data_IF_649824237306
#
_entry.id   IF_649824237306
#
_cell.length_a   1.000
_cell.length_b   1.000
_cell.length_c   1.000
_cell.angle_alpha   90.00
_cell.angle_beta   90.00
_cell.angle_gamma   90.00
#
_symmetry.space_group_name_H-M   'P 1'
#
loop_
_entity.id
_entity.type
_entity.pdbx_description
1 polymer ?
#
# COMPACT_ATOMS: atom_id res chain seq x y z
N UNK A 1 21.92 -28.45 -2.14
CA UNK A 1 22.27 -28.25 -3.42
C UNK A 1 20.43 -28.18 -4.14
N UNK A 2 19.44 -28.83 -3.93
CA UNK A 2 18.57 -28.86 -4.61
C UNK A 2 17.50 -28.01 -4.29
N UNK A 3 17.43 -27.42 -2.94
CA UNK A 3 16.29 -26.54 -2.30
C UNK A 3 16.57 -25.01 -2.88
N UNK A 4 18.18 -24.83 -2.54
CA UNK A 4 18.80 -23.92 -3.28
C UNK A 4 18.79 -23.39 -4.37
N UNK A 5 18.16 -24.20 -5.57
CA UNK A 5 17.66 -24.19 -7.29
C UNK A 5 16.64 -23.91 -7.26
N UNK A 6 15.52 -24.98 -6.22
CA UNK A 6 14.18 -24.31 -5.91
C UNK A 6 13.60 -23.14 -5.54
N UNK A 7 14.29 -22.64 -4.75
CA UNK A 7 13.81 -20.93 -4.15
C UNK A 7 14.58 -20.01 -5.22
N UNK A 8 15.82 -20.56 -6.10
CA UNK A 8 16.30 -19.53 -7.23
C UNK A 8 15.25 -19.71 -8.35
N UNK A 9 14.56 -20.82 -8.64
CA UNK A 9 13.50 -21.30 -9.75
C UNK A 9 12.50 -20.76 -9.74
N UNK A 10 11.70 -20.81 -8.11
CA UNK A 10 10.39 -19.34 -7.68
C UNK A 10 10.83 -18.45 -7.83
N UNK A 11 11.84 -17.71 -7.64
CA UNK A 11 12.16 -16.26 -7.75
C UNK A 11 12.01 -15.91 -8.85
N UNK A 12 12.55 -16.23 -9.84
CA UNK A 12 12.87 -15.89 -11.47
C UNK A 12 11.63 -16.08 -11.66
N UNK A 13 10.48 -16.93 -11.66
CA UNK A 13 9.21 -17.11 -12.32
C UNK A 13 8.58 -16.00 -11.34
N UNK A 14 8.12 -15.81 -10.14
CA UNK A 14 7.95 -14.29 -9.84
C UNK A 14 8.73 -12.88 -10.27
N UNK A 15 9.46 -12.49 -10.71
CA UNK A 15 10.16 -12.00 -11.29
C UNK A 15 9.49 -12.01 -13.03
N UNK A 16 9.13 -13.16 -13.36
CA UNK A 16 8.80 -13.01 -15.17
C UNK A 16 7.09 -12.48 -14.84
N UNK A 17 6.61 -13.08 -14.00
CA UNK A 17 4.92 -12.57 -13.56
C UNK A 17 4.86 -11.39 -13.96
N UNK A 18 5.68 -10.72 -12.79
CA UNK A 18 5.66 -9.41 -12.35
C UNK A 18 5.81 -8.54 -13.44
N UNK A 19 6.87 -8.85 -14.39
CA UNK A 19 6.95 -8.67 -15.76
C UNK A 19 6.21 -8.15 -16.53
N UNK A 20 5.27 -9.80 -16.63
CA UNK A 20 3.88 -10.18 -17.75
C UNK A 20 2.76 -8.76 -17.18
N UNK A 21 2.47 -9.32 -15.79
CA UNK A 21 1.64 -8.19 -15.06
C UNK A 21 1.92 -6.31 -15.15
N UNK A 22 3.46 -6.09 -15.12
CA UNK A 22 3.12 -4.63 -15.29
C UNK A 22 3.13 -4.38 -16.68
N UNK A 23 3.57 -4.98 -18.07
CA UNK A 23 3.13 -5.25 -19.73
C UNK A 23 1.35 -4.86 -19.53
N UNK A 24 1.12 -6.07 -19.55
CA UNK A 24 -0.27 -5.53 -19.09
C UNK A 24 -0.80 -4.40 -19.01
N UNK A 25 -0.51 -3.91 -17.37
CA UNK A 25 -0.43 -2.72 -16.58
C UNK A 25 -0.53 -1.68 -17.62
N UNK A 26 0.50 -1.46 -18.51
CA UNK A 26 0.69 -0.11 -19.21
C UNK A 26 0.26 -0.16 -20.38
N UNK A 27 -0.16 -1.65 -21.27
CA UNK A 27 -0.95 -1.40 -22.38
C UNK A 27 -2.45 -0.88 -21.73
N UNK A 28 -2.85 -1.25 -20.88
CA UNK A 28 -4.23 -0.61 -19.96
C UNK A 28 -3.77 0.60 -19.87
N UNK A 29 -3.30 1.26 -18.73
CA UNK A 29 -3.32 2.62 -18.92
C UNK A 29 -3.02 3.76 -19.95
N UNK A 30 -2.30 3.02 -21.16
CA UNK A 30 -2.42 3.41 -22.77
C UNK A 30 -3.70 3.44 -23.06
N UNK A 31 -4.77 3.09 -23.03
CA UNK A 31 -6.04 2.83 -23.54
C UNK A 31 -6.84 3.68 -22.24
N UNK A 32 -6.14 4.46 -21.60
CA UNK A 32 -7.24 5.34 -20.85
C UNK A 32 -7.48 6.63 -21.52
N UNK A 33 -8.78 6.89 -21.54
CA UNK A 33 -8.95 8.41 -22.17
C UNK A 33 -8.16 9.42 -21.68
N UNK A 34 -7.28 9.62 -21.33
CA UNK A 34 -6.28 10.66 -20.74
C UNK A 34 -5.17 11.26 -21.94
N UNK A 35 -4.82 12.76 -21.43
CA UNK A 35 -4.16 13.10 -22.44
C UNK A 35 -2.65 12.48 -22.28
N UNK A 36 -1.57 12.56 -23.03
CA UNK A 36 -0.18 11.56 -23.08
C UNK A 36 0.53 12.25 -22.06
N UNK A 37 0.93 13.70 -21.42
CA UNK A 37 1.23 14.37 -20.63
C UNK A 37 0.87 14.03 -19.68
N UNK A 38 -0.73 14.20 -19.18
CA UNK A 38 -1.08 13.53 -17.95
C UNK A 38 -0.61 11.99 -17.58
N UNK A 39 -0.80 10.98 -18.32
CA UNK A 39 -0.21 9.71 -18.21
C UNK A 39 0.89 9.97 -17.33
N UNK A 40 1.76 10.37 -18.88
CA UNK A 40 3.70 9.81 -18.09
C UNK A 40 3.57 11.23 -16.65
N UNK A 41 2.70 12.36 -16.66
CA UNK A 41 3.06 12.92 -15.34
C UNK A 41 2.48 11.80 -14.07
N UNK A 42 1.41 10.75 -14.08
CA UNK A 42 1.03 10.11 -13.25
C UNK A 42 2.14 9.05 -12.94
N UNK A 43 2.10 8.61 -14.23
CA UNK A 43 3.48 7.44 -14.47
C UNK A 43 4.73 7.55 -13.45
N UNK A 44 4.93 8.87 -13.77
CA UNK A 44 6.55 9.32 -12.88
C UNK A 44 6.32 8.70 -11.70
N UNK A 45 5.10 8.86 -10.88
CA UNK A 45 4.87 8.66 -9.40
C UNK A 45 4.85 7.25 -9.32
N UNK A 46 4.29 6.16 -10.19
CA UNK A 46 4.14 5.15 -9.91
C UNK A 46 5.08 4.20 -9.88
N UNK A 47 5.16 3.12 -8.81
CA UNK A 47 5.69 1.86 -7.78
C UNK A 47 5.68 1.10 -9.30
N UNK A 48 5.29 1.02 -10.28
CA UNK A 48 4.54 0.13 -11.12
C UNK A 48 5.83 0.24 -12.44
N UNK A 49 6.53 1.59 -12.43
CA UNK A 49 7.55 2.37 -13.23
C UNK A 49 9.01 1.95 -12.85
N UNK A 50 9.58 1.03 -13.29
CA UNK A 50 10.87 0.46 -13.25
C UNK A 50 11.65 1.29 -13.94
N UNK A 51 13.22 1.47 -13.46
CA UNK A 51 14.26 2.57 -13.87
C UNK A 51 14.21 2.40 -15.26
N UNK A 52 14.46 1.33 -15.75
CA UNK A 52 14.64 0.77 -16.96
C UNK A 52 13.60 0.58 -17.95
N UNK A 53 12.16 0.94 -17.44
CA UNK A 53 11.55 1.40 -18.73
C UNK A 53 11.36 2.31 -18.52
N UNK A 54 11.78 3.47 -17.19
CA UNK A 54 11.73 5.09 -18.09
C UNK A 54 13.15 5.04 -18.94
N UNK A 55 14.13 4.51 -18.57
CA UNK A 55 15.49 4.65 -19.39
C UNK A 55 15.07 4.10 -20.84
N UNK A 56 14.47 3.99 -21.36
CA UNK A 56 13.93 2.96 -22.44
C UNK A 56 12.83 3.90 -23.07
N UNK A 57 12.54 4.89 -22.07
CA UNK A 57 10.90 5.87 -23.07
C UNK A 57 11.42 7.13 -22.48
N UNK A 58 12.53 7.92 -22.48
CA UNK A 58 13.24 9.36 -22.21
C UNK A 58 12.21 10.10 -22.69
N UNK A 59 12.23 9.84 -24.16
CA UNK A 59 11.56 10.63 -24.88
C UNK A 59 9.74 11.22 -24.83
N UNK A 60 9.17 10.41 -24.19
CA UNK A 60 8.13 11.05 -23.27
C UNK A 60 8.07 11.70 -22.25
N UNK A 61 6.58 12.59 -21.89
CA UNK A 61 6.47 13.90 -21.34
C UNK A 61 6.94 13.43 -19.66
N UNK A 62 8.13 12.90 -19.49
CA UNK A 62 7.67 12.21 -17.50
C UNK A 62 7.72 13.37 -17.02
N UNK A 63 7.35 13.67 -15.85
CA UNK A 63 7.34 14.38 -14.74
C UNK A 63 8.56 14.01 -13.93
N UNK A 64 9.67 15.13 -14.41
CA UNK A 64 11.15 14.56 -13.66
C UNK A 64 11.15 15.16 -11.97
N UNK A 65 10.83 15.54 -11.76
CA UNK A 65 10.68 15.76 -10.38
C UNK A 65 9.92 15.31 -9.50
N UNK A 66 8.44 14.63 -10.24
CA UNK A 66 7.71 13.29 -9.30
C UNK A 66 8.41 12.23 -9.44
N UNK A 67 9.05 11.79 -10.65
CA UNK A 67 9.91 10.39 -10.72
C UNK A 67 10.82 10.09 -9.52
N UNK A 68 11.67 11.41 -9.32
CA UNK A 68 12.45 11.47 -8.16
C UNK A 68 12.11 11.17 -7.01
N UNK A 69 10.79 12.44 -6.70
CA UNK A 69 10.54 12.29 -5.35
C UNK A 69 9.79 11.08 -5.01
N UNK A 70 8.80 10.86 -5.71
CA UNK A 70 8.01 9.77 -5.71
C UNK A 70 8.00 8.50 -6.12
N UNK A 71 8.81 8.15 -7.25
CA UNK A 71 8.92 6.72 -7.55
C UNK A 71 10.00 6.01 -6.63
N UNK A 72 9.67 4.88 -5.82
CA UNK A 72 10.39 3.53 -4.81
C UNK A 72 11.41 3.12 -5.74
N UNK A 73 11.08 3.30 -7.41
CA UNK A 73 11.92 2.59 -7.90
C UNK A 73 13.65 2.99 -8.24
N UNK A 74 13.57 4.85 -7.66
CA UNK A 74 14.47 5.63 -8.22
C UNK A 74 15.98 4.70 -7.31
N UNK A 75 17.08 4.64 -8.35
CA UNK A 75 18.88 4.24 -7.82
C UNK A 75 19.61 5.01 -7.63
N UNK A 76 20.83 5.03 -6.94
CA UNK A 76 22.03 5.97 -7.24
C UNK A 76 22.38 5.95 -8.55
N UNK A 77 22.29 5.24 -9.53
CA UNK A 77 22.71 5.34 -10.98
C UNK A 77 21.78 6.37 -11.75
N UNK A 78 20.27 6.45 -11.43
CA UNK A 78 19.58 7.95 -11.94
C UNK A 78 20.40 8.86 -11.21
N UNK A 79 20.27 9.27 -9.83
CA UNK A 79 20.97 10.06 -9.39
C UNK A 79 21.84 10.76 -10.40
N UNK A 80 23.01 9.96 -10.26
CA UNK A 80 24.49 10.28 -10.99
C UNK A 80 24.05 10.24 -12.21
N UNK A 81 22.85 10.22 -12.93
CA UNK A 81 22.59 10.28 -14.74
C UNK A 81 21.71 11.50 -14.90
N UNK A 82 21.16 12.02 -13.75
CA UNK A 82 20.25 13.28 -13.15
C UNK A 82 21.54 14.41 -13.39
N UNK A 83 21.97 14.03 -12.35
CA UNK A 83 23.36 15.48 -12.32
C UNK A 83 24.17 15.37 -13.36
N UNK A 84 24.89 14.66 -14.18
CA UNK A 84 25.49 14.44 -14.96
C UNK A 84 24.68 15.47 -15.95
N UNK A 85 23.62 14.58 -16.41
CA UNK A 85 22.34 15.77 -17.37
C UNK A 85 21.89 16.79 -16.83
N UNK A 86 22.38 17.75 -15.83
CA UNK A 86 21.69 18.40 -15.30
C UNK A 86 21.33 19.92 -15.83
N UNK A 87 22.73 19.85 -16.64
CA UNK A 87 22.82 21.23 -17.80
C UNK A 87 21.70 21.19 -19.00
N UNK A 88 21.13 19.69 -18.98
CA UNK A 88 20.50 19.51 -20.28
C UNK A 88 19.03 19.47 -19.71
N UNK A 89 18.00 18.82 -18.57
CA UNK A 89 16.91 18.77 -17.98
C UNK A 89 16.73 20.08 -17.21
N UNK A 90 17.51 20.76 -16.80
CA UNK A 90 17.53 22.41 -15.61
C UNK A 90 16.27 22.13 -15.85
N UNK A 91 15.76 23.19 -17.13
CA UNK A 91 14.53 24.04 -17.36
C UNK A 91 13.55 22.80 -17.05
N UNK A 92 13.47 21.88 -17.32
CA UNK A 92 12.20 20.83 -17.49
C UNK A 92 12.04 20.36 -15.89
N UNK A 93 13.29 20.09 -15.54
CA UNK A 93 13.16 20.10 -13.86
C UNK A 93 12.39 21.07 -12.68
N UNK A 94 13.13 22.55 -13.51
CA UNK A 94 12.04 23.35 -12.59
C UNK A 94 10.55 23.47 -13.21
N UNK A 95 10.55 23.21 -14.17
CA UNK A 95 9.18 23.38 -15.22
C UNK A 95 8.14 22.67 -13.81
N UNK A 96 8.58 21.29 -13.71
CA UNK A 96 8.20 20.14 -13.37
C UNK A 96 7.89 20.26 -11.87
N UNK A 97 9.17 20.79 -10.64
CA UNK A 97 9.07 21.27 -9.43
C UNK A 97 8.21 22.38 -9.53
N UNK A 98 8.20 23.37 -10.10
CA UNK A 98 6.99 24.36 -10.33
C UNK A 98 5.19 23.98 -10.18
N UNK A 99 5.27 23.14 -11.02
CA UNK A 99 3.80 22.62 -11.57
C UNK A 99 3.69 21.58 -10.13
N UNK A 100 4.52 20.85 -9.62
CA UNK A 100 4.30 20.03 -7.84
C UNK A 100 3.70 20.96 -6.92
N UNK A 101 4.05 22.13 -7.14
CA UNK A 101 4.13 23.40 -5.50
C UNK A 101 3.09 24.31 -6.08
N UNK A 102 2.57 24.09 -7.08
CA UNK A 102 1.74 25.13 -7.37
C UNK A 102 -0.11 25.48 -6.82
N UNK A 103 0.17 24.23 -6.19
CA UNK A 103 -1.34 24.45 -4.88
C UNK A 103 -0.89 24.10 -3.09
N UNK A 104 0.18 24.68 -3.32
CA UNK A 104 0.44 25.33 -1.77
C UNK A 104 0.75 27.09 -2.34
N UNK A 105 0.37 27.70 -1.68
CA UNK A 105 0.10 29.47 -1.36
C UNK A 105 0.99 30.15 -1.87
N UNK A 106 0.57 30.65 -3.23
CA UNK A 106 1.32 31.33 -3.55
C UNK A 106 2.40 32.17 -3.18
N UNK A 107 2.48 32.48 -1.89
CA UNK A 107 3.18 33.78 -1.71
C UNK A 107 5.06 33.80 -1.44
N UNK A 108 5.48 32.52 -0.92
CA UNK A 108 6.87 32.22 -0.74
C UNK A 108 7.36 32.15 -1.75
N UNK A 109 6.92 31.12 -3.14
CA UNK A 109 7.89 30.24 -3.79
C UNK A 109 8.00 31.14 -5.17
N UNK A 110 7.21 32.20 -5.40
CA UNK A 110 7.19 32.87 -6.72
C UNK A 110 8.61 33.66 -6.76
N UNK A 111 9.30 33.84 -5.85
CA UNK A 111 10.35 35.03 -5.79
C UNK A 111 11.60 33.74 -5.77
N UNK A 112 11.88 32.47 -5.74
CA UNK A 112 12.55 31.38 -5.67
C UNK A 112 12.91 30.58 -6.82
N UNK A 113 12.09 30.71 -7.97
CA UNK A 113 12.22 29.64 -8.85
C UNK A 113 13.45 30.82 -9.77
N UNK A 114 13.76 31.83 -9.33
CA UNK A 114 14.94 32.48 -9.95
C UNK A 114 16.04 32.11 -9.40
N UNK A 115 16.50 31.51 -8.25
CA UNK A 115 17.40 31.00 -7.33
C UNK A 115 17.38 30.19 -7.44
N UNK A 116 16.86 28.76 -8.15
CA UNK A 116 17.40 27.48 -7.62
C UNK A 116 19.25 27.52 -8.43
N UNK A 117 20.06 27.50 -7.40
CA UNK A 117 21.44 26.94 -8.42
C UNK A 117 21.27 25.63 -8.43
N UNK A 118 22.39 25.54 -9.21
CA UNK A 118 23.21 24.24 -9.47
C UNK A 118 22.29 23.24 -8.21
N UNK A 119 23.78 23.60 -7.50
CA UNK A 119 23.79 22.83 -5.57
C UNK A 119 22.88 22.50 -5.40
N UNK A 120 21.44 23.22 -5.79
CA UNK A 120 20.16 23.38 -4.91
C UNK A 120 19.48 22.13 -5.66
N UNK A 121 20.08 22.17 -7.02
CA UNK A 121 19.17 20.88 -8.00
C UNK A 121 19.70 19.33 -7.98
N UNK A 122 21.25 19.89 -7.11
CA UNK A 122 21.68 18.38 -6.52
C UNK A 122 21.21 18.28 -5.23
N UNK A 123 21.02 18.82 -4.48
CA UNK A 123 20.88 18.37 -3.25
C UNK A 123 19.04 17.98 -3.35
N UNK A 124 17.89 18.47 -4.09
CA UNK A 124 16.77 17.49 -4.37
C UNK A 124 17.08 16.63 -5.27
N UNK A 125 18.04 16.30 -6.40
CA UNK A 125 18.03 14.90 -6.82
C UNK A 125 18.32 13.52 -5.54
N UNK A 126 19.35 14.08 -4.96
CA UNK A 126 19.88 12.92 -3.80
C UNK A 126 18.91 13.08 -2.85
N UNK A 127 18.25 14.05 -2.47
CA UNK A 127 16.76 13.68 -1.69
C UNK A 127 15.98 12.97 -2.50
N UNK A 128 15.81 12.52 -3.37
CA UNK A 128 15.27 12.00 -3.90
C UNK A 128 15.66 10.43 -4.06
N UNK A 129 17.01 10.49 -4.36
CA UNK A 129 17.70 9.17 -4.42
C UNK A 129 17.92 8.99 -2.84
N UNK A 130 18.12 9.45 -1.90
CA UNK A 130 17.76 9.08 -0.50
C UNK A 130 16.27 8.22 -0.44
N UNK A 131 15.05 8.48 -1.02
CA UNK A 131 13.89 8.07 -0.89
C UNK A 131 13.70 6.64 -1.71
N UNK A 132 14.41 6.30 -2.30
CA UNK A 132 14.33 4.82 -3.84
C UNK A 132 15.53 3.69 -2.97
N UNK A 133 15.39 2.85 -4.02
CA UNK A 133 16.38 1.97 -3.62
C UNK A 133 17.89 2.22 -3.41
N UNK A 134 18.31 1.94 -2.16
CA UNK A 134 19.54 2.64 -1.97
C UNK A 134 19.70 1.32 -0.94
N UNK A 135 21.31 0.89 -0.87
CA UNK A 135 21.80 0.14 -0.20
C UNK A 135 22.83 0.74 0.91
N UNK A 136 23.25 0.46 1.84
CA UNK A 136 24.05 1.10 2.75
C UNK A 136 25.68 1.14 2.41
N UNK A 137 26.01 0.16 1.27
CA UNK A 137 27.19 0.10 0.81
C UNK A 137 27.31 1.24 -0.04
N UNK A 138 26.23 1.63 -0.98
CA UNK A 138 26.33 2.92 -1.73
C UNK A 138 26.28 4.02 -0.86
N UNK A 139 25.55 4.53 0.02
CA UNK A 139 25.07 5.26 0.81
C UNK A 139 26.95 5.40 1.14
N UNK A 140 27.84 4.68 1.98
CA UNK A 140 29.46 5.02 2.49
C UNK A 140 30.18 5.14 1.05
N UNK A 141 30.04 4.56 -0.46
CA UNK A 141 30.78 4.33 -1.35
C UNK A 141 30.49 6.02 -1.94
N UNK A 142 29.21 6.61 -1.94
CA UNK A 142 28.93 8.13 -2.22
C UNK A 142 28.86 8.90 -1.49
N UNK A 143 29.79 8.83 0.05
CA UNK A 143 29.85 9.86 0.84
C UNK A 143 29.76 11.01 1.23
N UNK A 144 30.16 11.49 -0.17
CA UNK A 144 30.83 12.96 -0.26
C UNK A 144 29.27 13.54 -1.28
N UNK A 145 28.13 12.61 -1.22
CA UNK A 145 26.67 13.03 -2.15
C UNK A 145 25.95 13.97 -0.69
N UNK A 146 25.19 15.06 -1.36
CA UNK A 146 24.07 15.32 -0.39
C UNK A 146 22.83 14.78 0.36
N UNK A 147 23.37 13.61 0.60
CA UNK A 147 21.93 12.75 0.96
C UNK A 147 21.17 13.27 2.28
N UNK A 148 20.44 12.87 1.68
CA UNK A 148 18.71 13.52 3.08
C UNK A 148 18.76 12.41 4.03
N UNK A 149 19.54 12.40 5.29
CA UNK A 149 19.72 11.76 6.41
C UNK A 149 18.07 11.40 7.27
N UNK A 150 17.35 12.40 6.75
CA UNK A 150 15.93 12.45 7.24
C UNK A 150 15.19 11.39 6.52
N UNK A 151 15.47 11.88 4.93
CA UNK A 151 14.48 10.76 4.13
C UNK A 151 15.18 9.07 4.23
N UNK A 152 16.70 9.35 4.24
CA UNK A 152 17.70 8.02 4.23
C UNK A 152 16.90 7.41 5.71
N UNK A 153 16.51 7.64 6.88
CA UNK A 153 16.31 6.93 8.16
C UNK A 153 15.05 6.75 8.08
N UNK A 154 14.06 6.93 7.05
CA UNK A 154 12.60 6.61 6.75
C UNK A 154 12.71 5.21 5.61
N UNK A 155 13.66 4.98 5.12
CA UNK A 155 14.04 4.23 3.94
C UNK A 155 13.86 3.02 4.29
N UNK A 156 12.77 1.93 3.87
CA UNK A 156 12.95 0.70 3.76
C UNK A 156 14.35 -0.12 3.90
N UNK A 157 14.98 0.04 2.78
CA UNK A 157 16.36 -0.29 2.76
C UNK A 157 17.04 0.00 3.68
N UNK A 158 17.00 0.57 4.78
CA UNK A 158 17.99 0.82 6.20
C UNK A 158 17.58 0.26 6.98
N UNK A 159 18.30 -0.96 7.84
CA UNK A 159 17.82 -1.82 9.00
C UNK A 159 18.41 -1.15 10.30
N UNK A 160 17.89 -2.21 11.40
CA UNK A 160 18.37 -1.83 12.71
C UNK A 160 19.90 -1.86 12.40
N UNK A 161 20.61 -2.93 11.90
CA UNK A 161 21.59 -3.41 11.95
C UNK A 161 22.74 -1.98 11.40
N UNK A 162 21.79 -1.85 10.57
CA UNK A 162 22.72 -0.65 9.55
C UNK A 162 23.15 0.90 10.02
N UNK A 163 21.83 0.99 11.63
CA UNK A 163 21.89 1.58 12.08
C UNK A 163 23.23 1.83 13.40
N UNK A 164 22.94 0.35 13.89
CA UNK A 164 24.18 0.25 15.15
C UNK A 164 25.25 0.17 14.73
N UNK A 165 25.50 -0.41 13.45
CA UNK A 165 27.06 -0.57 12.74
C UNK A 165 27.19 0.82 12.65
N UNK A 166 26.77 1.75 12.10
CA UNK A 166 27.35 3.41 11.96
C UNK A 166 26.70 4.31 12.95
N UNK A 167 26.77 4.45 14.06
CA UNK A 167 25.69 5.12 14.54
C UNK A 167 26.57 6.71 15.15
N UNK A 168 27.81 6.90 13.93
CA UNK A 168 28.29 8.19 13.82
C UNK A 168 27.71 8.94 12.53
N UNK A 169 26.94 8.29 12.10
CA UNK A 169 26.03 8.76 10.96
C UNK A 169 24.89 9.70 11.29
N UNK A 170 24.56 10.85 10.99
CA UNK A 170 23.59 11.67 11.40
C UNK A 170 21.88 11.36 11.71
N UNK A 171 21.39 10.07 11.89
CA UNK A 171 20.41 9.24 12.08
C UNK A 171 19.68 10.27 12.81
N UNK A 172 18.46 10.70 11.79
CA UNK A 172 16.99 10.77 12.53
C UNK A 172 16.24 9.97 13.27
N UNK A 173 16.18 9.90 14.53
CA UNK A 173 15.50 8.77 15.23
C UNK A 173 14.13 9.08 15.08
N UNK A 174 13.22 10.19 14.76
CA UNK A 174 11.73 10.64 15.02
C UNK A 174 11.37 9.75 13.83
N UNK A 175 12.13 9.71 12.62
CA UNK A 175 12.46 8.94 11.22
C UNK A 175 12.62 7.64 11.43
N UNK A 176 13.33 7.08 11.62
CA UNK A 176 13.49 6.13 11.90
C UNK A 176 12.68 4.86 12.85
N UNK A 177 11.96 5.49 13.57
CA UNK A 177 10.68 5.18 14.36
C UNK A 177 9.33 4.99 13.16
N UNK A 178 9.37 5.94 11.94
CA UNK A 178 8.23 5.56 11.21
C UNK A 178 9.43 4.78 10.24
N UNK A 179 10.22 4.10 10.02
CA UNK A 179 10.80 3.31 9.41
C UNK A 179 10.14 1.38 9.13
N UNK A 180 9.57 1.57 7.93
CA UNK A 180 9.28 -0.24 8.38
C UNK A 180 10.27 -1.31 7.81
N UNK A 181 11.53 -1.19 7.92
CA UNK A 181 12.63 -2.07 8.62
C UNK A 181 12.73 -2.29 9.63
N UNK A 182 12.45 -1.47 10.85
CA UNK A 182 12.52 -1.44 11.83
C UNK A 182 11.51 -2.03 12.26
N UNK A 183 11.62 -2.49 13.09
CA UNK A 183 10.55 -4.05 14.18
C UNK A 183 10.47 -3.14 15.46
N UNK A 184 9.55 -4.01 15.88
CA UNK A 184 9.17 -3.63 17.28
C UNK A 184 9.80 -4.32 18.65
N UNK A 185 10.52 -5.11 17.85
CA UNK A 185 11.50 -5.68 18.76
C UNK A 185 12.94 -5.35 18.86
N UNK A 186 13.45 -4.66 17.31
CA UNK A 186 14.38 -3.60 17.41
C UNK A 186 14.64 -2.56 18.56
N UNK A 187 13.18 -1.84 18.57
CA UNK A 187 13.28 -0.40 19.62
C UNK A 187 13.06 -1.24 20.83
N UNK A 188 12.32 -2.10 21.33
CA UNK A 188 12.33 -2.82 22.68
C UNK A 188 13.69 -2.97 22.83
N UNK A 189 14.92 -3.68 22.18
CA UNK A 189 15.88 -4.10 22.23
C UNK A 189 17.28 -3.14 22.59
N UNK A 190 16.56 -2.24 22.10
CA UNK A 190 16.98 -0.26 22.21
C UNK A 190 16.39 0.69 22.81
N UNK A 191 15.59 0.61 23.32
CA UNK A 191 14.74 1.41 24.27
C UNK A 191 15.74 2.45 24.79
N UNK A 192 17.08 2.20 25.08
CA UNK A 192 18.28 3.60 25.75
C UNK A 192 17.60 4.90 24.28
N UNK A 193 17.44 4.54 23.49
CA UNK A 193 17.64 5.30 22.10
C UNK A 193 16.44 6.37 21.94
N UNK A 194 16.73 7.63 21.51
CA UNK A 194 15.88 8.55 21.68
C UNK A 194 14.73 8.38 20.54
N UNK A 195 13.80 6.88 20.44
CA UNK A 195 12.53 6.70 19.92
C UNK A 195 11.19 7.97 20.22
N UNK A 196 10.91 8.17 18.96
CA UNK A 196 9.23 8.25 18.99
C UNK A 196 8.23 7.93 19.29
N UNK A 197 7.78 7.41 20.69
CA UNK A 197 7.05 6.69 21.60
C UNK A 197 5.74 6.71 20.92
N UNK A 198 4.99 8.16 20.13
CA UNK A 198 4.12 7.94 19.43
C UNK A 198 3.98 6.95 18.13
N UNK A 199 5.10 7.51 17.25
CA UNK A 199 5.09 6.43 16.22
C UNK A 199 5.26 4.81 16.76
N UNK A 200 6.23 4.77 17.75
CA UNK A 200 6.19 3.65 18.33
C UNK A 200 5.32 2.57 18.83
N UNK A 201 4.61 3.02 19.31
CA UNK A 201 3.35 2.48 19.98
C UNK A 201 2.02 2.34 18.74
N UNK A 202 2.02 3.00 17.46
CA UNK A 202 2.16 2.48 15.75
C UNK A 202 2.29 1.61 15.36
N UNK A 203 3.48 1.39 15.38
CA UNK A 203 4.13 0.43 14.68
C UNK A 203 3.65 -1.16 14.06
N UNK A 204 3.78 -1.65 13.32
CA UNK A 204 3.84 -2.94 13.06
C UNK A 204 3.76 -4.01 13.63
N UNK A 205 3.39 -5.00 13.95
CA UNK A 205 3.64 -6.23 14.86
C UNK A 205 3.65 -5.79 16.61
N UNK A 206 3.30 -4.10 17.00
CA UNK A 206 2.66 -3.85 17.88
C UNK A 206 1.26 -4.98 18.60
N UNK A 207 1.64 -5.19 19.77
CA UNK A 207 0.99 -6.48 20.53
C UNK A 207 0.55 -5.67 21.81
N UNK A 208 -0.63 -6.62 22.59
CA UNK A 208 -1.01 -6.06 23.80
C UNK A 208 0.19 -6.93 24.92
N UNK A 209 0.88 -7.86 24.29
CA UNK A 209 1.54 -8.61 25.28
C UNK A 209 2.69 -7.83 25.39
N UNK A 210 2.98 -7.54 24.13
CA UNK A 210 4.53 -6.86 24.34
C UNK A 210 4.57 -5.31 24.83
N UNK A 211 3.22 -4.97 24.94
CA UNK A 211 2.85 -3.24 26.08
C UNK A 211 3.02 -4.01 27.31
N UNK A 212 2.13 -5.04 27.55
CA UNK A 212 2.40 -5.72 29.27
C UNK A 212 3.52 -6.24 29.37
N UNK A 213 4.68 -6.92 28.40
CA UNK A 213 5.75 -7.44 29.39
C UNK A 213 6.58 -6.32 29.04
N UNK A 214 6.42 -4.80 28.81
CA UNK A 214 7.50 -4.28 29.17
C UNK A 214 6.41 -2.75 29.45
N UNK A 215 6.12 -2.64 30.65
CA UNK A 215 5.41 -1.71 31.51
C UNK A 215 5.93 -0.29 31.50
N UNK A 216 7.66 -0.38 31.59
CA UNK A 216 8.39 0.54 32.11
C UNK A 216 8.52 1.27 31.01
N UNK A 217 8.22 0.87 29.65
CA UNK A 217 8.48 1.49 28.44
C UNK A 217 7.37 2.93 28.23
N UNK A 218 7.74 4.04 27.43
CA UNK A 218 6.85 5.11 28.28
C UNK A 218 5.51 4.86 26.69
N UNK A 219 4.98 3.79 26.73
CA UNK A 219 3.50 3.97 25.41
C UNK A 219 3.01 5.21 25.71
N UNK A 220 2.20 4.79 24.44
CA UNK A 220 1.19 6.22 24.17
C UNK A 220 0.08 5.44 23.99
N UNK A 221 -1.17 4.71 24.61
CA UNK A 221 -2.17 4.25 24.79
C UNK A 221 -2.97 4.84 23.81
N UNK A 222 -2.95 5.96 23.64
CA UNK A 222 -3.91 7.06 22.59
C UNK A 222 -3.34 6.33 21.12
N UNK A 223 -2.19 6.39 21.08
CA UNK A 223 -1.88 6.04 19.41
C UNK A 223 -1.67 4.36 19.36
N UNK A 224 -1.49 3.87 20.33
CA UNK A 224 -1.92 2.17 20.46
C UNK A 224 -3.46 1.68 19.79
N UNK A 225 -4.25 3.02 20.59
CA UNK A 225 -5.49 2.64 20.45
C UNK A 225 -6.24 3.17 19.22
N UNK A 226 -5.36 4.07 18.37
CA UNK A 226 -5.88 4.53 17.43
C UNK A 226 -5.28 3.38 16.16
N UNK A 227 -4.24 2.50 16.54
CA UNK A 227 -3.40 1.47 15.61
C UNK A 227 -3.89 -0.23 15.47
N UNK A 228 -5.29 -0.13 16.12
CA UNK A 228 -5.91 -1.61 16.73
C UNK A 228 -6.24 -2.16 15.30
N UNK A 229 -7.12 -1.31 14.17
CA UNK A 229 -7.72 -1.40 13.30
C UNK A 229 -6.75 -2.09 12.16
N UNK A 230 -5.38 -1.00 11.99
CA UNK A 230 -4.45 -1.38 10.59
C UNK A 230 -3.49 -2.60 11.13
N UNK A 231 -3.40 -2.62 12.54
CA UNK A 231 -2.32 -3.67 12.66
C UNK A 231 -2.93 -4.81 13.54
N UNK A 232 -4.29 -4.91 13.21
CA UNK A 232 -5.38 -6.01 13.31
C UNK A 232 -5.16 -6.40 15.23
N UNK A 233 -4.45 -5.60 15.79
CA UNK A 233 -4.22 -6.27 17.38
C UNK A 233 -5.88 -6.37 18.00
N UNK A 234 -5.55 -7.96 17.91
CA UNK A 234 -6.55 -8.17 19.41
C UNK A 234 -6.79 -7.97 20.58
N UNK A 235 -7.92 -7.14 21.00
CA UNK A 235 -7.94 -6.66 22.43
C UNK A 235 -9.47 -7.10 22.99
N UNK A 236 -9.31 -7.95 23.83
CA UNK A 236 -10.53 -8.42 24.30
C UNK A 236 -11.09 -7.65 25.16
N UNK A 237 -12.63 -7.85 25.10
CA UNK A 237 -12.99 -6.79 25.75
C UNK A 237 -13.05 -6.61 27.15
N UNK A 238 -12.98 -7.57 27.76
CA UNK A 238 -12.46 -7.90 29.29
C UNK A 238 -11.24 -7.32 29.53
N UNK A 239 -10.80 -7.11 28.77
CA UNK A 239 -9.40 -6.58 29.03
C UNK A 239 -9.57 -4.89 29.15
N UNK A 240 -10.40 -4.63 28.09
CA UNK A 240 -10.58 -3.29 28.07
C UNK A 240 -11.97 -2.86 29.43
N UNK A 241 -12.23 -3.63 29.83
CA UNK A 241 -13.44 -3.42 31.28
C UNK A 241 -12.45 -3.71 32.46
N UNK A 242 -11.22 -4.78 32.31
CA UNK A 242 -10.39 -4.35 33.58
C UNK A 242 -9.29 -3.46 33.71
N UNK A 243 -9.15 -2.57 32.49
CA UNK A 243 -8.13 -1.49 32.43
C UNK A 243 -8.87 -0.27 31.72
N UNK A 244 -10.26 0.36 33.22
CA UNK A 244 -10.61 1.63 32.45
C UNK A 244 -10.04 2.56 32.76
N UNK A 245 -9.01 2.46 33.59
CA UNK A 245 -7.92 3.70 34.04
C UNK A 245 -7.00 4.17 32.84
N UNK A 246 -6.93 2.84 31.87
CA UNK A 246 -6.69 3.86 30.44
C UNK A 246 -7.24 4.36 29.79
N UNK A 247 -6.16 5.49 29.06
CA UNK A 247 -7.50 6.32 27.95
C UNK A 247 -7.44 5.71 26.48
N UNK A 248 -8.50 5.00 27.01
CA UNK A 248 -9.20 4.04 25.34
C UNK A 248 -9.81 5.06 24.19
N UNK A 249 -9.95 4.86 23.35
CA UNK A 249 -10.41 5.28 22.54
C UNK A 249 -11.63 4.81 22.14
N UNK A 250 -13.24 5.33 22.88
CA UNK A 250 -14.55 4.17 22.78
C UNK A 250 -15.01 4.61 20.85
N UNK A 251 -13.92 5.60 20.46
CA UNK A 251 -14.70 5.71 18.67
C UNK A 251 -14.40 4.60 18.06
N UNK A 252 -12.59 4.68 18.30
CA UNK A 252 -12.14 3.39 17.69
C UNK A 252 -12.66 1.95 17.86
N UNK A 253 -13.02 1.57 19.49
CA UNK A 253 -12.91 0.26 20.03
C UNK A 253 -14.38 -0.29 19.31
N UNK A 254 -15.49 0.95 19.38
CA UNK A 254 -16.80 1.01 18.48
C UNK A 254 -17.09 0.29 17.29
N UNK A 255 -15.47 0.28 16.23
CA UNK A 255 -15.37 -0.82 14.93
C UNK A 255 -14.72 -1.66 15.58
N UNK A 256 -13.77 -1.77 16.47
CA UNK A 256 -13.11 -3.24 16.56
C UNK A 256 -13.81 -4.38 16.76
N UNK A 257 -13.39 -5.36 15.71
CA UNK A 257 -13.95 -6.53 15.92
C UNK A 257 -14.54 -7.90 16.98
N UNK A 258 -13.19 -6.82 18.28
CA UNK A 258 -13.65 -7.93 19.42
C UNK A 258 -15.06 -7.14 19.92
N UNK A 259 -15.64 -6.18 19.65
CA UNK A 259 -16.94 -5.76 20.28
C UNK A 259 -18.13 -6.19 19.67
N UNK A 260 -18.87 -6.98 20.56
CA UNK A 260 -19.82 -7.24 19.70
C UNK A 260 -21.37 -6.54 19.67
N UNK A 261 -22.54 -6.57 19.41
CA UNK A 261 -23.58 -5.87 19.71
C UNK A 261 -24.07 -5.80 21.10
N UNK A 262 -23.49 -7.33 21.56
CA UNK A 262 -24.34 -7.88 22.70
C UNK A 262 -23.28 -6.84 24.19
N UNK A 263 -22.06 -6.83 24.34
CA UNK A 263 -21.15 -5.77 24.75
C UNK A 263 -21.42 -4.18 24.65
N UNK A 264 -21.94 -4.01 23.23
CA UNK A 264 -22.27 -2.43 23.25
C UNK A 264 -23.92 -2.47 23.97
N UNK A 265 -24.72 -2.98 24.18
CA UNK A 265 -26.12 -3.50 24.55
C UNK A 265 -26.05 -3.94 26.02
N UNK A 266 -25.16 -4.64 26.52
CA UNK A 266 -24.49 -4.95 27.80
C UNK A 266 -23.92 -3.22 28.89
N UNK A 267 -23.30 -2.70 28.07
CA UNK A 267 -22.59 -1.82 27.96
C UNK A 267 -22.89 0.09 27.86
N UNK A 268 -24.47 -0.08 27.35
CA UNK A 268 -24.46 1.38 27.21
C UNK A 268 -24.42 2.61 27.49
N UNK A 269 -23.76 2.74 29.01
CA UNK A 269 -22.92 4.08 29.04
C UNK A 269 -21.88 4.39 29.15
N UNK A 270 -20.89 3.57 27.96
CA UNK A 270 -19.80 3.47 27.55
C UNK A 270 -20.29 4.81 26.11
N UNK A 271 -19.95 5.65 25.93
CA UNK A 271 -19.27 6.56 24.92
C UNK A 271 -19.01 5.69 23.18
N UNK A 272 -20.38 4.78 22.79
CA UNK A 272 -20.09 4.33 21.90
C UNK A 272 -20.94 4.81 20.42
N UNK A 273 -20.23 5.10 19.74
CA UNK A 273 -20.28 6.06 18.37
C UNK A 273 -20.95 4.82 17.15
N UNK A 274 -22.12 4.88 16.64
CA UNK A 274 -23.24 4.45 15.89
C UNK A 274 -22.51 4.43 14.82
N UNK A 275 -21.86 5.66 13.97
CA UNK A 275 -21.65 5.74 12.55
C UNK A 275 -20.25 4.32 12.89
N UNK A 276 -19.40 3.96 13.75
CA UNK A 276 -18.27 3.00 14.02
C UNK A 276 -18.73 1.92 14.17
N UNK A 277 -19.81 2.18 15.04
CA UNK A 277 -20.54 0.29 15.25
C UNK A 277 -21.05 -0.15 13.70
N UNK A 278 -21.68 0.56 13.16
CA UNK A 278 -22.08 0.19 12.17
C UNK A 278 -21.14 -0.85 10.81
N UNK A 279 -19.65 0.19 11.34
CA UNK A 279 -18.63 -0.32 10.15
C UNK A 279 -18.04 -1.53 10.97
N UNK A 280 -18.42 -2.10 12.09
CA UNK A 280 -18.00 -3.15 12.76
C UNK A 280 -18.14 -4.72 12.10
N UNK A 281 -17.03 -5.42 12.12
CA UNK A 281 -17.39 -6.23 11.49
C UNK A 281 -17.63 -7.50 12.30
N UNK A 282 -18.17 -7.39 13.51
CA UNK A 282 -18.41 -8.61 14.57
C UNK A 282 -20.33 -8.10 14.27
N UNK A 283 -21.05 -6.86 13.48
CA UNK A 283 -22.00 -6.72 13.16
C UNK A 283 -22.63 -7.19 12.17
N UNK A 284 -23.59 -7.69 12.13
CA UNK A 284 -23.70 -9.31 11.09
C UNK A 284 -25.50 -8.10 10.41
N UNK A 285 -25.56 -8.48 8.97
CA UNK A 285 -27.27 -8.32 8.75
C UNK A 285 -28.14 -8.57 9.91
N UNK A 286 -28.14 -9.94 10.17
CA UNK A 286 -29.34 -10.50 11.39
C UNK A 286 -29.02 -9.36 12.56
N UNK A 287 -28.09 -9.01 13.28
CA UNK A 287 -28.20 -8.05 14.02
C UNK A 287 -28.72 -6.51 13.67
N UNK A 288 -28.73 -6.23 12.56
CA UNK A 288 -28.88 -5.06 11.81
C UNK A 288 -30.69 -5.13 11.76
N UNK A 289 -31.23 -6.65 11.37
CA UNK A 289 -32.46 -6.85 11.53
C UNK A 289 -33.21 -7.22 12.74
N UNK A 290 -33.07 -7.66 13.68
CA UNK A 290 -33.34 -7.61 14.57
C UNK A 290 -33.54 -6.71 15.77
N UNK A 291 -32.49 -5.78 15.96
CA UNK A 291 -32.73 -4.71 16.05
C UNK A 291 -33.02 -3.09 15.25
N UNK A 292 -34.12 -2.89 14.86
CA UNK A 292 -34.40 -1.84 13.66
C UNK A 292 -34.21 -0.58 14.67
N UNK A 293 -34.87 -1.04 15.82
CA UNK A 293 -34.81 0.72 16.58
C UNK A 293 -33.38 1.06 17.24
N UNK A 294 -32.41 0.63 17.06
CA UNK A 294 -30.84 1.34 16.79
C UNK A 294 -30.15 2.00 15.72
N UNK A 295 -29.62 3.26 16.40
CA UNK A 295 -29.03 4.32 15.85
C UNK A 295 -28.04 3.60 14.53
N UNK A 296 -28.59 2.64 13.45
CA UNK A 296 -27.97 2.58 12.47
C UNK A 296 -27.69 3.15 11.76
N UNK A 297 -26.37 3.43 11.00
CA UNK A 297 -25.77 4.92 9.94
C UNK A 297 -25.35 3.82 8.92
N UNK A 298 -26.36 3.71 8.20
CA UNK A 298 -26.29 2.74 6.62
C UNK A 298 -25.28 2.88 5.99
N UNK A 299 -24.91 4.18 5.78
CA UNK A 299 -23.53 4.15 4.88
C UNK A 299 -22.31 3.27 5.90
N UNK A 300 -22.09 3.57 7.23
CA UNK A 300 -21.42 2.63 7.74
C UNK A 300 -22.16 0.84 7.16
N UNK A 301 -23.30 0.37 8.02
CA UNK A 301 -23.68 -0.22 7.68
C UNK A 301 -23.47 -1.16 6.13
N UNK A 302 -23.70 -0.07 5.20
CA UNK A 302 -23.52 -0.80 3.58
C UNK A 302 -22.20 -0.37 3.45
N UNK A 303 -20.98 -0.13 4.16
CA UNK A 303 -19.02 -0.80 4.10
C UNK A 303 -18.85 -1.67 4.95
N UNK A 304 -19.42 -1.90 4.89
CA UNK A 304 -19.24 -3.49 6.68
C UNK A 304 -18.91 -4.29 6.19
N UNK A 305 -17.69 -4.92 6.54
CA UNK A 305 -17.14 -6.22 5.21
C UNK A 305 -18.04 -7.05 6.09
N UNK A 306 -18.68 -7.49 6.87
CA UNK A 306 -19.39 -8.48 7.02
C UNK A 306 -20.83 -8.46 6.61
N UNK A 307 -21.42 -7.19 5.83
CA UNK A 307 -22.53 -6.92 4.99
C UNK A 307 -21.85 -8.04 3.66
N UNK A 308 -22.68 -9.18 2.82
CA UNK A 308 -22.70 -9.70 1.70
C UNK A 308 -23.71 -8.78 0.52
N UNK A 309 -22.98 -9.01 -0.87
CA UNK A 309 -23.56 -8.81 -2.02
C UNK A 309 -25.15 -9.40 -2.05
N UNK A 310 -25.14 -10.75 -1.30
CA UNK A 310 -26.50 -11.18 -1.06
C UNK A 310 -27.42 -10.84 0.36
N UNK A 311 -26.77 -10.28 1.26
CA UNK A 311 -27.33 -9.45 2.22
C UNK A 311 -28.21 -8.57 1.51
N UNK A 312 -27.53 -7.07 0.74
CA UNK A 312 -28.26 -6.35 0.35
C UNK A 312 -29.03 -6.84 -0.66
N UNK A 313 -29.24 -7.99 -1.77
CA UNK A 313 -29.89 -8.30 -2.58
C UNK A 313 -31.25 -8.65 -2.05
N UNK A 314 -31.19 -9.64 -0.90
CA UNK A 314 -32.42 -9.56 0.41
C UNK A 314 -33.26 -8.83 0.97
N UNK A 315 -31.91 -7.70 1.07
CA UNK A 315 -33.45 -6.53 1.86
C UNK A 315 -33.21 -5.40 1.09
N UNK A 316 -33.82 -5.14 -0.14
CA UNK A 316 -33.67 -4.26 -1.26
C UNK A 316 -34.39 -3.45 -0.30
N UNK A 317 -35.47 -3.47 0.69
CA UNK A 317 -36.54 -2.49 1.00
C UNK A 317 -35.57 -1.53 2.17
N UNK A 318 -33.95 -1.76 2.85
CA UNK A 318 -33.28 -1.29 3.03
C UNK A 318 -32.91 0.01 2.74
N UNK A 319 -32.56 1.35 3.16
CA UNK A 319 -31.75 2.63 2.80
C UNK A 319 -30.30 2.12 2.51
N UNK A 320 -29.75 1.63 1.85
CA UNK A 320 -28.41 1.28 1.03
C UNK A 320 -27.26 2.57 0.49
N UNK A 321 -26.69 3.05 1.06
CA UNK A 321 -26.10 3.85 -0.02
C UNK A 321 -25.07 3.52 -0.85
N UNK A 322 -25.60 3.85 -1.86
CA UNK A 322 -25.11 3.06 -3.35
C UNK A 322 -23.75 3.72 -3.45
N UNK A 323 -23.38 5.36 -3.18
CA UNK A 323 -22.09 5.92 -3.38
C UNK A 323 -20.92 4.84 -2.29
N UNK A 324 -21.46 4.68 -0.99
CA UNK A 324 -20.53 3.96 -0.06
C UNK A 324 -20.62 2.60 -0.32
N UNK A 325 -21.34 1.63 -1.36
CA UNK A 325 -20.99 0.04 -1.51
C UNK A 325 -19.95 -0.25 -1.99
N UNK A 326 -18.98 1.44 -2.70
CA UNK A 326 -18.07 0.84 -3.36
C UNK A 326 -17.17 0.21 -2.18
N UNK A 327 -16.79 0.97 -1.53
CA UNK A 327 -16.19 0.64 -0.23
C UNK A 327 -16.56 -0.73 0.80
N UNK A 328 -17.39 -1.46 0.30
CA UNK A 328 -17.47 -2.79 0.47
C UNK A 328 -16.53 -3.60 0.06
N UNK A 329 -15.77 -4.61 1.10
CA UNK A 329 -15.11 -5.15 0.26
C UNK A 329 -15.72 -6.65 -0.35
N UNK A 330 -16.89 -6.96 -0.39
CA UNK A 330 -17.66 -8.19 -0.73
C UNK A 330 -18.45 -8.07 -2.37
N UNK A 331 -18.31 -6.57 -2.52
CA UNK A 331 -18.61 -6.37 -4.03
C UNK A 331 -17.94 -6.68 -5.38
N UNK A 332 -18.81 -6.98 -6.11
CA UNK A 332 -18.23 -7.69 -7.06
C UNK A 332 -18.18 -7.16 -8.66
N UNK A 333 -17.54 -7.14 -9.78
CA UNK A 333 -18.26 -7.33 -11.03
C UNK A 333 -19.60 -7.16 -11.16
N UNK A 334 -19.79 -8.33 -11.13
CA UNK A 334 -21.33 -8.92 -11.58
C UNK A 334 -22.02 -8.25 -10.64
N UNK A 335 -22.12 -8.14 -9.26
CA UNK A 335 -22.96 -7.21 -8.43
C UNK A 335 -23.42 -6.10 -9.18
N UNK A 336 -22.02 -5.34 -9.35
CA UNK A 336 -22.33 -3.85 -10.12
C UNK A 336 -23.09 -4.38 -11.57
N UNK A 337 -22.48 -5.16 -12.40
CA UNK A 337 -23.11 -5.44 -14.14
C UNK A 337 -25.29 -5.73 -13.55
N UNK A 338 -25.01 -5.97 -12.45
CA UNK A 338 -26.67 -6.69 -12.41
C UNK A 338 -27.55 -5.85 -11.66
N UNK A 339 -26.52 -4.26 -11.35
CA UNK A 339 -27.47 -3.23 -10.34
C UNK A 339 -27.18 -1.99 -11.28
N UNK A 340 -27.18 -2.15 -12.47
CA UNK A 340 -26.32 -0.39 -13.65
C UNK A 340 -27.65 0.56 -12.66
N UNK A 341 -28.36 0.48 -12.63
CA UNK A 341 -29.71 1.25 -13.11
C UNK A 341 -29.59 2.09 -11.24
N UNK A 342 -28.21 1.25 -10.52
CA UNK A 342 -28.17 1.84 -9.44
C UNK A 342 -26.89 3.12 -9.49
N UNK A 343 -26.97 4.22 -8.39
CA UNK A 343 -26.17 5.63 -8.30
C UNK A 343 -24.78 4.64 -7.62
N UNK A 344 -24.16 4.00 -8.43
CA UNK A 344 -22.66 4.11 -7.70
C UNK A 344 -21.92 5.23 -8.13
N UNK A 345 -21.13 5.60 -7.00
CA UNK A 345 -20.05 6.41 -7.59
C UNK A 345 -18.61 5.69 -7.77
N UNK A 346 -18.39 5.93 -9.23
CA UNK A 346 -17.42 5.33 -9.74
C UNK A 346 -15.86 5.86 -9.70
N UNK A 347 -15.72 6.87 -8.79
CA UNK A 347 -14.39 7.50 -8.52
C UNK A 347 -14.26 6.49 -6.96
N UNK A 348 -15.31 6.25 -6.90
CA UNK A 348 -15.06 5.30 -4.98
C UNK A 348 -14.82 3.91 -5.68
N UNK A 349 -15.16 3.18 -6.28
CA UNK A 349 -15.12 1.92 -7.30
C UNK A 349 -14.04 2.06 -7.74
N UNK A 350 -13.45 2.78 -8.10
CA UNK A 350 -11.79 3.33 -8.59
C UNK A 350 -11.07 2.54 -7.32
N UNK A 351 -11.09 2.71 -5.78
CA UNK A 351 -10.40 2.30 -4.92
C UNK A 351 -10.04 1.25 -4.79
N UNK A 352 -11.83 -0.21 -4.87
CA UNK A 352 -12.29 -1.48 -4.99
C UNK A 352 -11.12 -2.16 -4.96
N UNK A 353 -10.41 -2.88 -4.27
CA UNK A 353 -9.68 -3.83 -4.84
C UNK A 353 -9.97 -4.97 -5.38
N UNK A 354 -11.22 -5.08 -5.74
CA UNK A 354 -12.10 -6.39 -6.45
C UNK A 354 -12.68 -5.90 -8.46
N UNK A 355 -12.55 -4.33 -8.25
CA UNK A 355 -12.83 -3.92 -9.62
C UNK A 355 -11.21 -3.63 -9.97
N UNK A 356 -11.15 -4.77 -10.93
CA UNK A 356 -9.81 -5.26 -11.84
C UNK A 356 -9.89 -4.42 -13.12
N UNK A 357 -8.38 -4.41 -13.66
CA UNK A 357 -8.26 -3.20 -14.69
C UNK A 357 -9.05 -4.12 -16.03
N UNK A 358 -9.26 -5.44 -15.86
CA UNK A 358 -10.39 -5.93 -17.23
C UNK A 358 -11.64 -5.15 -17.10
N UNK A 359 -11.76 -5.23 -15.91
CA UNK A 359 -13.56 -4.31 -15.82
C UNK A 359 -13.46 -3.29 -15.82
N UNK A 360 -12.57 -2.44 -15.82
CA UNK A 360 -12.50 -1.17 -16.19
C UNK A 360 -12.32 -1.11 -17.74
N UNK A 361 -11.57 -1.76 -17.99
CA UNK A 361 -11.04 -2.01 -19.69
C UNK A 361 -12.37 -1.97 -20.54
N UNK A 362 -13.01 -2.63 -20.12
CA UNK A 362 -14.56 -2.83 -20.19
C UNK A 362 -15.84 -1.92 -20.17
N UNK A 363 -15.64 -0.89 -19.47
CA UNK A 363 -16.40 -0.38 -18.92
C UNK A 363 -15.74 1.31 -18.98
N UNK A 364 -15.56 1.80 -20.10
CA UNK A 364 -14.30 2.65 -20.02
C UNK A 364 -15.47 4.32 -20.05
N UNK A 365 -16.60 3.78 -20.17
CA UNK A 365 -17.92 5.01 -20.67
C UNK A 365 -18.12 5.61 -19.48
N UNK A 366 -17.33 5.07 -18.35
CA UNK A 366 -17.81 5.04 -16.98
C UNK A 366 -16.78 6.62 -16.20
N UNK A 367 -17.30 6.88 -15.20
CA UNK A 367 -16.44 8.27 -14.71
C UNK A 367 -15.56 7.51 -13.73
N UNK A 368 -14.58 6.87 -13.71
CA UNK A 368 -13.42 7.00 -13.30
C UNK A 368 -12.20 7.57 -13.14
N UNK A 369 -12.07 7.34 -11.79
CA UNK A 369 -10.50 8.21 -11.29
C UNK A 369 -9.45 7.09 -12.02
N UNK A 370 -9.02 7.55 -13.01
CA UNK A 370 -7.79 6.78 -13.59
C UNK A 370 -6.34 6.85 -12.81
N UNK A 371 -6.42 7.98 -11.94
CA UNK A 371 -5.02 8.63 -11.42
C UNK A 371 -5.11 7.45 -10.15
N UNK A 372 -6.14 6.54 -9.57
CA UNK A 372 -5.78 5.48 -8.59
C UNK A 372 -5.65 4.25 -9.35
N UNK A 373 -5.55 4.23 -10.38
CA UNK A 373 -5.30 2.98 -11.34
C UNK A 373 -3.59 3.30 -11.53
N UNK A 374 -3.02 4.20 -11.72
CA UNK A 374 -2.18 4.89 -12.24
C UNK A 374 -0.78 4.63 -10.56
N UNK A 375 -1.28 5.43 -9.80
CA UNK A 375 -0.70 5.66 -8.74
C UNK A 375 -0.63 4.59 -7.67
N UNK A 376 -2.18 3.73 -7.73
CA UNK A 376 -2.53 3.12 -6.44
C UNK A 376 -1.57 2.31 -5.91
N UNK A 377 -1.31 1.99 -4.70
CA UNK A 377 -0.79 0.56 -4.45
C UNK A 377 -2.08 -0.32 -4.63
N UNK A 378 -3.19 0.12 -4.63
CA UNK A 378 -4.59 -0.91 -4.61
C UNK A 378 -4.45 -2.01 -5.74
N UNK A 379 -3.97 -1.11 -6.94
CA UNK A 379 -3.42 -2.35 -8.01
C UNK A 379 -2.57 -3.72 -7.51
N UNK A 380 -2.23 -3.49 -6.12
CA UNK A 380 -1.48 -4.50 -5.59
C UNK A 380 -2.62 -5.77 -5.57
N UNK A 381 -3.78 -5.66 -5.02
CA UNK A 381 -4.89 -6.41 -5.49
C UNK A 381 -4.93 -7.10 -6.78
N UNK A 382 -4.88 -6.30 -8.06
CA UNK A 382 -5.06 -6.98 -9.10
C UNK A 382 -3.95 -7.55 -9.59
N UNK A 383 -2.64 -7.00 -9.37
CA UNK A 383 -1.33 -8.27 -9.28
C UNK A 383 -1.31 -8.72 -8.60
N UNK A 384 -1.52 -8.97 -7.36
CA UNK A 384 -1.19 -10.49 -6.57
C UNK A 384 -2.40 -11.65 -6.80
N UNK A 385 -3.59 -10.79 -7.44
CA UNK A 385 -4.38 -12.16 -8.34
C UNK A 385 -4.26 -12.31 -9.69
N UNK A 386 -4.38 -11.69 -10.35
CA UNK A 386 -2.55 -12.28 -11.21
C UNK A 386 -1.86 -13.14 -11.53
N UNK A 387 -0.61 -12.83 -10.62
CA UNK A 387 0.25 -13.55 -10.17
C UNK A 387 -0.06 -14.81 -9.73
N UNK A 388 -1.45 -15.02 -8.73
CA UNK A 388 -2.12 -16.13 -8.27
C UNK A 388 -2.67 -16.57 -9.13
N UNK A 389 -3.10 -16.36 -10.30
CA UNK A 389 -3.94 -16.96 -11.61
C UNK A 389 -2.73 -17.78 -12.26
N UNK A 390 -1.70 -17.01 -12.48
CA UNK A 390 -0.39 -17.59 -13.17
C UNK A 390 -0.02 -18.81 -12.40
N UNK A 391 0.15 -18.64 -11.09
CA UNK A 391 1.18 -19.65 -10.36
C UNK A 391 -0.70 -20.98 -10.29
N UNK A 392 -1.62 -20.69 -9.76
CA UNK A 392 -2.56 -21.80 -10.11
C UNK A 392 -2.70 -22.38 -11.49
N UNK A 393 -2.37 -21.93 -12.53
CA UNK A 393 -2.36 -22.02 -13.77
C UNK A 393 -1.02 -23.32 -14.39
N UNK A 394 -0.13 -22.68 -13.49
CA UNK A 394 0.64 -23.72 -13.63
C UNK A 394 0.97 -24.69 -12.76
N UNK A 395 0.14 -24.81 -11.49
CA UNK A 395 -0.11 -25.77 -10.97
C UNK A 395 -0.89 -26.78 -11.40
N UNK A 396 -2.11 -26.60 -11.95
CA UNK A 396 -2.51 -27.24 -13.08
C UNK A 396 -2.16 -28.03 -14.37
N UNK A 397 -1.16 -26.80 -14.67
CA UNK A 397 -0.52 -27.40 -15.83
C UNK A 397 0.35 -28.92 -15.14
N UNK A 398 0.94 -28.59 -14.43
CA UNK A 398 2.07 -29.71 -13.34
C UNK A 398 1.49 -31.00 -12.78
N UNK A 399 0.03 -30.65 -12.80
CA UNK A 399 -1.11 -31.79 -12.06
C UNK A 399 -0.99 -32.55 -13.68
N UNK A 400 -1.64 -31.98 -14.68
CA UNK A 400 -1.35 -32.61 -15.97
C UNK A 400 -0.99 -33.63 -16.44
N UNK A 401 0.35 -32.50 -16.40
CA UNK A 401 1.63 -33.32 -16.89
C UNK A 401 1.82 -34.56 -16.02
N UNK A 402 1.70 -34.46 -15.03
CA UNK A 402 1.93 -36.03 -14.22
C UNK A 402 0.78 -36.66 -13.75
N UNK A 403 -0.12 -36.86 -14.45
CA UNK A 403 -1.14 -37.26 -14.90
C UNK A 403 -0.98 -38.16 -16.36
N UNK A 404 -0.47 -37.27 -17.45
CA UNK A 404 0.59 -37.37 -18.70
C UNK A 404 1.48 -38.67 -18.60
N UNK A 405 2.25 -38.95 -17.17
CA UNK A 405 3.38 -39.45 -17.27
C UNK A 405 2.62 -41.03 -16.38
N UNK A 406 2.05 -40.83 -16.02
CA UNK A 406 1.07 -41.81 -15.21
C UNK A 406 0.53 -42.92 -16.28
N UNK A 407 0.30 -42.31 -17.12
CA UNK A 407 -0.39 -43.20 -18.11
C UNK A 407 0.34 -43.05 -19.82
N UNK A 408 1.33 -42.63 -19.44
CA UNK A 408 2.21 -43.18 -20.89
C UNK A 408 3.61 -43.63 -20.04
N UNK A 409 3.83 -44.25 -19.08
CA UNK A 409 5.40 -45.12 -18.89
C UNK A 409 6.18 -45.19 -19.88
N UNK A 410 6.10 -44.90 -20.94
CA UNK A 410 7.30 -45.03 -22.27
C UNK A 410 7.32 -43.61 -22.63
N UNK A 411 7.72 -42.25 -22.12
CA UNK A 411 7.57 -41.30 -22.22
C UNK A 411 9.04 -41.42 -21.28
N UNK A 412 10.29 -40.95 -21.64
CA UNK A 412 11.79 -40.57 -20.81
C UNK A 412 11.89 -39.58 -19.75
N UNK A 413 12.25 -39.71 -18.59
CA UNK A 413 11.88 -39.29 -17.87
C UNK A 413 12.90 -37.66 -18.23
N UNK A 414 13.22 -37.90 -19.08
CA UNK A 414 14.41 -36.42 -19.77
C UNK A 414 13.71 -35.79 -20.40
N UNK A 415 12.34 -35.98 -20.94
CA UNK A 415 11.49 -35.38 -21.53
C UNK A 415 10.56 -34.63 -20.83
N UNK A 416 10.01 -35.30 -19.53
CA UNK A 416 9.42 -35.11 -18.65
C UNK A 416 9.87 -33.68 -18.01
N UNK A 417 11.34 -33.81 -17.89
CA UNK A 417 12.23 -32.87 -16.98
C UNK A 417 12.24 -31.57 -17.85
N UNK A 418 12.41 -31.66 -19.33
CA UNK A 418 12.60 -30.34 -20.15
C UNK A 418 10.99 -29.83 -20.46
N UNK A 419 9.92 -30.62 -20.34
CA UNK A 419 9.02 -29.87 -20.50
C UNK A 419 8.72 -28.97 -18.97
N UNK A 420 8.60 -29.72 -17.57
CA UNK A 420 8.53 -28.90 -16.28
C UNK A 420 9.82 -27.85 -15.86
N UNK A 421 10.74 -28.18 -16.74
CA UNK A 421 11.65 -26.79 -16.91
C UNK A 421 11.42 -25.86 -17.94
N UNK A 422 10.13 -25.80 -18.78
CA UNK A 422 9.48 -25.08 -19.37
C UNK A 422 8.22 -24.14 -19.09
N UNK A 423 7.46 -24.89 -18.28
CA UNK A 423 7.13 -24.30 -17.22
C UNK A 423 6.86 -24.31 -15.88
#
# INVERSE_FOLDING_TARGET
MIDNDCESLQKKRGDLYEKQWINKWIDAVNRFPLPEKIKYQQLSCSPNITMEYYLKNQDKPWNLYQLLMSNPNVTVDIGLLFESKLKIIKRDFIEDFMQSHNGVSSYEYHTDSLFLTENKLIEIIWQGVSGGKVTMDEILQYSNKPWSWRTLSKNSSIKMTDVLNHPDLPWDWMCLSLNPSITIDDVINNSDKPWNWYFVSKMEGITLEKILENPTLPWRWNAFCDSLDYNNVNVPFEFVLDNLDKPWNMHVLSRHRSITLADILQYPLFNWNWEFISENPSITMNDVNEHPELSWYWPGVTRNPSITMEDISNNVDKPWDWSYIAFNPNITPEFILNNKDKPFNWDFLSLNENVDIDFVLSNLDKSWSYSYFIFGNDLIGSKKKYIKEKENELKENMENLNIIQEKNKNIPQEIFRTISDYF
#
